data_IF_162124780040
#
_entry.id   IF_162124780040
#
_cell.length_a   1.000
_cell.length_b   1.000
_cell.length_c   1.000
_cell.angle_alpha   90.00
_cell.angle_beta   90.00
_cell.angle_gamma   90.00
#
_symmetry.space_group_name_H-M   'P 1'
#
loop_
_entity.id
_entity.type
_entity.pdbx_description
1 polymer ?
#
# COMPACT_ATOMS: atom_id res chain seq x y z
N UNK A 1 -6.92 18.06 -39.56
CA UNK A 1 -5.82 17.52 -40.41
C UNK A 1 -5.83 16.14 -38.97
N UNK A 2 -6.59 14.94 -40.01
CA UNK A 2 -7.15 13.84 -39.24
C UNK A 2 -5.49 12.97 -39.09
N UNK A 3 -4.48 13.07 -38.34
CA UNK A 3 -3.35 11.92 -38.32
C UNK A 3 -4.20 10.33 -38.83
N UNK A 4 -3.56 10.01 -39.77
CA UNK A 4 -3.87 8.45 -40.23
C UNK A 4 -3.39 7.14 -39.23
N UNK A 5 -4.09 7.05 -38.35
CA UNK A 5 -3.92 5.56 -37.73
C UNK A 5 -2.57 4.68 -38.09
N UNK A 6 -1.62 4.84 -37.94
CA UNK A 6 -0.97 3.71 -38.70
C UNK A 6 -0.89 2.61 -38.07
N UNK A 7 -0.64 1.26 -38.96
CA UNK A 7 -0.61 0.19 -39.26
C UNK A 7 -0.11 -0.68 -37.24
N UNK A 8 1.17 -0.04 -37.03
CA UNK A 8 2.16 -0.25 -35.46
C UNK A 8 1.60 -0.14 -34.89
N UNK A 9 0.38 1.17 -34.67
CA UNK A 9 -0.81 1.12 -33.51
C UNK A 9 -1.42 0.11 -32.90
N UNK A 10 -2.21 -0.54 -34.09
CA UNK A 10 -2.95 -1.51 -33.90
C UNK A 10 -1.94 -3.16 -33.45
N UNK A 11 -0.63 -3.15 -34.23
CA UNK A 11 0.06 -4.24 -33.53
C UNK A 11 0.17 -3.63 -31.73
N UNK A 12 0.41 -2.68 -31.68
CA UNK A 12 0.48 -2.22 -30.26
C UNK A 12 -0.45 -2.73 -29.26
N UNK A 13 -1.58 -2.03 -29.85
CA UNK A 13 -3.09 -2.05 -29.19
C UNK A 13 -3.27 -3.37 -28.81
N UNK A 14 -3.43 -4.46 -29.78
CA UNK A 14 -3.21 -5.72 -29.50
C UNK A 14 -2.44 -6.22 -28.88
N UNK A 15 -1.00 -6.26 -29.20
CA UNK A 15 -0.07 -6.63 -27.98
C UNK A 15 -0.21 -6.66 -26.47
N UNK A 16 -0.54 -4.86 -26.08
CA UNK A 16 -0.89 -4.23 -24.78
C UNK A 16 -2.28 -5.30 -24.49
N UNK A 17 -3.26 -5.32 -25.48
CA UNK A 17 -4.08 -6.30 -24.74
C UNK A 17 -3.85 -7.69 -24.62
N UNK A 18 -3.47 -8.53 -25.32
CA UNK A 18 -2.73 -9.68 -25.24
C UNK A 18 -2.03 -9.88 -23.95
N UNK A 19 -1.30 -8.72 -23.72
CA UNK A 19 -0.15 -8.80 -21.95
C UNK A 19 -1.58 -8.66 -21.31
N UNK A 20 -2.12 -8.21 -21.10
CA UNK A 20 -3.28 -7.81 -20.44
C UNK A 20 -4.51 -8.81 -20.12
N UNK A 21 -4.68 -9.34 -21.04
CA UNK A 21 -5.26 -10.61 -20.45
C UNK A 21 -4.51 -11.51 -20.03
N UNK A 22 -3.47 -11.87 -20.43
CA UNK A 22 -2.13 -12.41 -19.99
C UNK A 22 -2.27 -12.39 -18.35
N UNK A 23 -2.03 -11.25 -17.80
CA UNK A 23 -1.94 -10.77 -16.49
C UNK A 23 -3.23 -10.73 -16.02
N UNK A 24 -4.54 -10.78 -16.41
CA UNK A 24 -5.36 -11.29 -15.78
C UNK A 24 -6.04 -12.06 -15.44
N UNK A 25 -5.26 -13.82 -16.51
CA UNK A 25 -5.69 -14.52 -15.53
C UNK A 25 -4.56 -15.12 -14.26
N UNK A 26 -3.40 -14.69 -14.53
CA UNK A 26 -2.33 -14.81 -12.95
C UNK A 26 -3.36 -14.28 -11.75
N UNK A 27 -3.78 -13.31 -12.31
CA UNK A 27 -4.27 -12.40 -11.19
C UNK A 27 -5.71 -13.13 -10.75
N UNK A 28 -6.34 -13.65 -11.63
CA UNK A 28 -7.59 -14.59 -11.30
C UNK A 28 -7.34 -15.63 -10.40
N UNK A 29 -6.00 -16.19 -11.11
CA UNK A 29 -5.74 -17.34 -9.95
C UNK A 29 -5.38 -17.02 -8.94
N UNK A 30 -4.37 -16.56 -8.74
CA UNK A 30 -3.74 -15.81 -7.41
C UNK A 30 -5.09 -15.35 -6.32
N UNK A 31 -5.84 -14.29 -7.02
CA UNK A 31 -7.23 -14.44 -6.05
C UNK A 31 -8.11 -15.42 -5.31
N UNK A 32 -8.15 -16.43 -6.45
CA UNK A 32 -8.60 -17.80 -6.36
C UNK A 32 -7.89 -18.65 -5.35
N UNK A 33 -6.53 -18.29 -5.40
CA UNK A 33 -5.83 -19.31 -4.38
C UNK A 33 -5.58 -18.50 -3.00
N UNK A 34 -5.69 -17.49 -3.06
CA UNK A 34 -5.84 -16.63 -1.58
C UNK A 34 -7.04 -16.98 -0.89
N UNK A 35 -8.34 -16.98 -1.80
CA UNK A 35 -9.69 -17.70 -1.23
C UNK A 35 -9.49 -18.87 -0.39
N UNK A 36 -9.24 -19.52 -1.63
CA UNK A 36 -9.10 -21.14 -0.62
C UNK A 36 -8.54 -21.42 0.24
N UNK A 37 -6.89 -20.59 0.50
CA UNK A 37 -6.25 -20.82 1.17
C UNK A 37 -6.86 -19.92 3.01
N UNK A 38 -7.75 -18.89 3.08
CA UNK A 38 -8.34 -18.35 3.53
C UNK A 38 -9.56 -19.36 3.92
N UNK A 39 -10.08 -20.09 2.77
CA UNK A 39 -10.88 -21.14 3.54
C UNK A 39 -10.34 -21.89 4.39
N UNK A 40 -9.74 -22.71 4.21
CA UNK A 40 -8.34 -23.59 4.75
C UNK A 40 -7.85 -23.32 6.33
N UNK A 41 -7.91 -22.07 6.42
CA UNK A 41 -7.72 -21.46 7.64
C UNK A 41 -8.34 -21.11 8.82
N UNK A 42 -9.38 -20.24 7.99
CA UNK A 42 -11.11 -20.81 8.48
C UNK A 42 -11.39 -19.54 9.20
N UNK A 43 -12.63 -19.00 10.16
CA UNK A 43 -12.89 -18.27 10.51
C UNK A 43 -11.93 -17.07 11.26
N UNK A 44 -10.61 -17.90 11.68
CA UNK A 44 -9.41 -17.52 12.29
C UNK A 44 -9.10 -15.70 11.87
N UNK A 45 -9.07 -14.50 13.11
CA UNK A 45 -8.42 -13.57 12.60
C UNK A 45 -7.19 -13.44 11.98
N UNK A 46 -7.02 -13.74 11.01
CA UNK A 46 -5.32 -13.41 10.18
C UNK A 46 -4.46 -12.41 11.08
N UNK A 47 -3.69 -12.61 11.78
CA UNK A 47 -2.97 -11.76 12.94
C UNK A 47 -1.41 -11.59 11.58
N UNK A 48 -1.44 -10.81 10.71
CA UNK A 48 -0.25 -10.62 10.32
C UNK A 48 0.62 -9.79 10.78
N UNK A 49 1.86 -10.09 11.05
CA UNK A 49 3.57 -9.66 11.53
C UNK A 49 3.76 -8.04 10.56
N UNK A 50 4.44 -7.57 11.30
CA UNK A 50 4.70 -6.19 10.57
C UNK A 50 5.11 -6.10 9.22
N UNK A 51 5.91 -6.90 9.11
CA UNK A 51 6.90 -7.17 8.07
C UNK A 51 5.86 -7.36 7.19
N UNK A 52 4.73 -8.47 7.30
CA UNK A 52 4.12 -8.89 6.01
C UNK A 52 2.79 -7.80 5.93
N UNK A 53 2.65 -6.97 7.03
CA UNK A 53 1.67 -5.10 6.66
C UNK A 53 3.12 -4.37 5.55
N UNK A 54 3.90 -4.46 5.77
CA UNK A 54 5.19 -3.59 5.25
C UNK A 54 5.09 -4.34 3.59
N UNK A 55 5.34 -5.79 3.57
CA UNK A 55 5.11 -6.11 2.31
C UNK A 55 4.12 -5.76 1.78
N UNK A 56 3.05 -6.01 2.00
CA UNK A 56 1.36 -5.47 1.82
C UNK A 56 1.42 -3.67 1.25
N UNK A 57 1.82 -3.43 2.21
CA UNK A 57 1.50 -1.60 1.78
C UNK A 57 2.44 -1.02 0.94
N UNK A 58 3.73 -1.60 1.01
CA UNK A 58 4.36 -0.96 -0.60
C UNK A 58 3.98 -1.79 -1.75
N UNK A 59 3.42 -3.18 -2.16
CA UNK A 59 2.98 -3.89 -2.96
C UNK A 59 1.62 -3.14 -3.67
N UNK A 60 0.52 -2.77 -2.40
CA UNK A 60 -0.81 -2.36 -2.52
C UNK A 60 -0.61 -0.76 -2.34
N UNK A 61 0.41 0.21 -2.80
CA UNK A 61 0.47 1.73 -2.90
C UNK A 61 0.59 1.56 -4.28
N UNK A 62 1.27 0.81 -5.11
CA UNK A 62 1.55 0.58 -7.00
C UNK A 62 0.44 0.10 -7.54
N UNK A 63 -0.83 -0.47 -6.67
CA UNK A 63 -2.03 -0.44 -6.80
C UNK A 63 -2.95 0.34 -7.09
N UNK A 64 -3.04 1.33 -6.33
CA UNK A 64 -3.78 2.35 -5.62
C UNK A 64 -4.78 2.26 -5.54
N UNK A 65 -6.29 2.69 -4.95
CA UNK A 65 -7.51 2.89 -4.63
C UNK A 65 -8.58 1.60 -6.07
N UNK A 66 -8.26 1.56 -6.81
CA UNK A 66 -9.06 1.34 -7.86
C UNK A 66 -8.79 -0.25 -8.24
N UNK A 67 -6.84 -0.62 -8.00
CA UNK A 67 -6.77 -1.71 -8.41
C UNK A 67 -6.97 -2.49 -7.00
N UNK A 68 -6.53 -2.00 -5.98
CA UNK A 68 -6.88 -3.00 -4.42
C UNK A 68 -8.43 -3.06 -4.44
N UNK A 69 -9.55 -2.56 -5.14
CA UNK A 69 -11.30 -2.79 -4.91
C UNK A 69 -11.17 -4.00 -6.01
N UNK A 70 -10.37 -4.00 -7.01
CA UNK A 70 -10.72 -5.30 -7.73
C UNK A 70 -10.07 -6.30 -7.32
N UNK A 71 -8.52 -6.21 -6.92
CA UNK A 71 -7.66 -7.93 -6.50
C UNK A 71 -8.56 -7.66 -4.87
N UNK A 72 -8.72 -7.22 -4.22
CA UNK A 72 -8.64 -7.82 -3.17
C UNK A 72 -10.19 -7.43 -2.30
N UNK A 73 -11.19 -8.11 -1.88
CA UNK A 73 -12.02 -7.94 -1.30
C UNK A 73 -11.63 -8.44 0.12
N UNK A 74 -10.02 -8.69 0.23
CA UNK A 74 -9.88 -9.48 1.66
C UNK A 74 -9.45 -8.01 2.63
N UNK A 75 -8.44 -7.07 2.45
CA UNK A 75 -8.87 -5.99 3.52
C UNK A 75 -9.10 -4.64 2.77
N UNK A 76 -9.86 -3.72 3.34
CA UNK A 76 -10.03 -2.20 2.58
C UNK A 76 -8.57 -1.62 2.15
N UNK A 77 -8.95 -0.89 1.03
CA UNK A 77 -8.21 -0.33 0.50
C UNK A 77 -7.43 0.48 1.09
N UNK A 78 -8.47 1.43 2.56
CA UNK A 78 -7.81 2.47 3.01
C UNK A 78 -7.34 1.67 4.39
N UNK A 79 -6.99 0.45 4.64
CA UNK A 79 -6.04 0.03 5.50
C UNK A 79 -4.74 -0.20 5.19
N UNK A 80 -4.30 -0.81 3.95
CA UNK A 80 -3.73 -0.55 2.85
C UNK A 80 -2.77 0.57 2.79
N UNK A 81 -3.83 1.48 2.72
CA UNK A 81 -2.63 2.63 2.52
C UNK A 81 -2.79 3.26 3.58
N UNK A 82 -3.19 3.08 5.09
CA UNK A 82 -2.97 3.42 5.77
C UNK A 82 -1.59 2.97 6.81
N UNK A 83 -1.54 1.44 6.37
CA UNK A 83 -0.70 0.57 6.52
C UNK A 83 0.73 1.37 5.85
N UNK A 84 0.69 1.88 4.70
CA UNK A 84 1.95 2.31 3.75
C UNK A 84 2.26 4.13 4.27
N UNK A 85 0.76 4.37 4.89
CA UNK A 85 1.13 5.72 5.46
C UNK A 85 2.22 5.68 6.84
N UNK A 86 1.51 5.26 7.85
CA UNK A 86 2.48 4.56 9.17
C UNK A 86 3.79 4.30 8.59
N UNK A 87 4.51 4.07 7.76
CA UNK A 87 5.61 3.44 7.29
C UNK A 87 6.44 4.61 6.76
N UNK A 88 5.45 5.11 5.96
CA UNK A 88 6.34 7.10 5.79
C UNK A 88 6.40 7.35 7.27
N UNK A 89 5.41 7.42 7.85
CA UNK A 89 5.35 8.01 9.06
C UNK A 89 6.64 8.11 9.89
N UNK A 90 6.90 6.60 10.20
CA UNK A 90 7.89 6.00 10.81
C UNK A 90 9.13 6.46 9.68
N UNK A 91 9.56 6.07 9.07
CA UNK A 91 10.48 6.32 8.13
C UNK A 91 11.17 7.93 8.69
N UNK A 92 10.04 8.76 8.69
CA UNK A 92 10.25 10.39 9.16
C UNK A 92 10.35 10.17 10.17
N UNK A 93 10.06 9.35 11.05
CA UNK A 93 10.08 9.56 12.97
C UNK A 93 11.69 10.17 12.87
N UNK A 94 11.55 11.25 13.16
CA UNK A 94 12.71 11.84 13.49
C UNK A 94 12.93 11.85 15.25
N UNK A 95 12.19 11.53 16.09
CA UNK A 95 11.78 12.15 17.32
C UNK A 95 13.32 11.19 17.68
N UNK A 96 13.88 10.31 17.37
CA UNK A 96 14.88 10.05 18.20
C UNK A 96 16.45 11.00 17.91
N UNK A 97 16.10 11.60 17.35
CA UNK A 97 17.06 12.41 16.38
C UNK A 97 16.90 14.07 17.04
N UNK A 98 15.79 14.38 17.80
CA UNK A 98 15.28 15.77 17.89
C UNK A 98 15.77 15.96 19.72
N UNK A 99 17.25 16.21 19.61
CA UNK A 99 17.77 16.90 20.52
C UNK A 99 16.66 17.61 21.55
N UNK A 100 16.35 17.27 22.45
CA UNK A 100 15.42 18.49 23.24
C UNK A 100 16.03 19.59 23.20
N UNK A 101 15.36 20.26 22.23
CA UNK A 101 16.11 21.79 22.73
C UNK A 101 14.92 22.55 23.88
N UNK A 102 16.00 22.47 24.92
CA UNK A 102 15.28 22.54 25.80
C UNK A 102 14.72 24.14 26.08
N UNK A 103 13.94 24.77 26.31
CA UNK A 103 13.46 26.23 26.92
C UNK A 103 14.38 26.25 28.21
N UNK A 104 15.53 26.78 28.32
CA UNK A 104 16.28 26.66 29.79
C UNK A 104 15.22 27.26 30.95
N UNK A 105 15.44 26.43 31.81
CA UNK A 105 14.70 26.11 32.89
C UNK A 105 14.84 27.92 33.59
N UNK A 106 13.50 28.41 33.76
CA UNK A 106 13.71 30.18 34.22
C UNK A 106 13.33 29.99 35.64
N UNK A 107 14.30 30.47 36.14
CA UNK A 107 15.01 30.91 37.22
C UNK A 107 13.49 30.90 38.47
N UNK A 108 13.49 29.71 39.36
CA UNK A 108 12.27 30.14 40.04
C UNK A 108 12.47 31.87 40.97
N UNK A 109 11.64 32.36 41.08
CA UNK A 109 11.64 33.63 41.65
C UNK A 109 11.68 33.57 43.12
N UNK A 110 11.88 34.35 43.99
CA UNK A 110 11.90 34.35 45.26
C UNK A 110 10.22 34.29 46.13
N UNK A 111 10.06 33.32 46.81
CA UNK A 111 9.03 33.53 47.50
C UNK A 111 9.47 34.28 48.72
N UNK A 112 8.80 35.37 48.60
CA UNK A 112 8.53 36.27 49.76
C UNK A 112 7.62 35.73 50.58
N UNK A 113 7.95 35.86 51.77
CA UNK A 113 7.24 35.61 53.08
C UNK A 113 6.74 36.91 53.77
#
# INVERSE_FOLDING_TARGET
MTTPLQPWHLAFVWAVGWVNRQQNVTIEYLCTENRVLREQIGKKRILLTDDQRRRLAVKGKDLGRKGLESIMPLFTPDTILRWHRKLVAQKWDYSDRRKKAGRPPSRPGPRSG
#
